data_IF_177585334658
#
_entry.id   IF_177585334658
#
_cell.length_a   1.000
_cell.length_b   1.000
_cell.length_c   1.000
_cell.angle_alpha   90.00
_cell.angle_beta   90.00
_cell.angle_gamma   90.00
#
_symmetry.space_group_name_H-M   'P 1'
#
loop_
_entity.id
_entity.type
_entity.pdbx_description
1 polymer ?
#
# COMPACT_ATOMS: atom_id res chain seq x y z
N UNK A 1 -18.89 -11.83 -8.01
CA UNK A 1 -19.27 -10.69 -8.95
C UNK A 1 -17.93 -9.55 -9.13
N UNK A 2 -17.70 -9.30 -10.38
CA UNK A 2 -16.91 -8.30 -10.59
C UNK A 2 -17.43 -7.13 -11.05
N UNK A 3 -16.59 -6.51 -10.62
CA UNK A 3 -17.39 -4.59 -11.09
C UNK A 3 -16.68 -4.63 -12.72
N UNK A 4 -18.05 -3.82 -13.38
CA UNK A 4 -17.76 -3.84 -14.74
C UNK A 4 -17.50 -2.29 -14.89
N UNK A 5 -16.16 -1.74 -15.24
CA UNK A 5 -15.90 -0.32 -15.74
C UNK A 5 -16.48 -0.02 -17.17
N UNK A 6 -17.20 0.66 -17.32
CA UNK A 6 -18.01 1.38 -18.18
C UNK A 6 -17.67 2.57 -19.06
N UNK A 7 -17.28 2.33 -20.17
CA UNK A 7 -16.88 3.93 -20.92
C UNK A 7 -17.80 5.14 -20.84
N UNK A 8 -17.55 5.68 -21.67
CA UNK A 8 -18.74 7.04 -21.99
C UNK A 8 -19.81 6.77 -22.25
N UNK A 9 -19.09 5.70 -23.61
CA UNK A 9 -20.73 5.38 -24.75
C UNK A 9 -21.08 4.32 -23.97
N UNK A 10 -21.26 3.82 -22.39
CA UNK A 10 -21.61 2.95 -21.75
C UNK A 10 -21.27 1.29 -22.62
N UNK A 11 -19.82 1.44 -23.08
CA UNK A 11 -19.38 -0.06 -23.75
C UNK A 11 -18.51 -0.72 -22.03
N UNK A 12 -18.18 -1.90 -22.07
CA UNK A 12 -17.47 -2.81 -21.41
C UNK A 12 -16.03 -2.16 -21.12
N UNK A 13 -15.40 -1.82 -20.58
CA UNK A 13 -13.83 -1.10 -20.70
C UNK A 13 -13.34 -3.03 -19.97
N UNK A 14 -13.56 -3.07 -19.03
CA UNK A 14 -12.88 -3.87 -18.22
C UNK A 14 -14.04 -4.42 -16.74
N UNK A 15 -12.90 -5.37 -16.67
CA UNK A 15 -13.84 -6.30 -15.39
C UNK A 15 -13.22 -6.12 -13.91
N UNK A 16 -13.31 -5.43 -13.09
CA UNK A 16 -12.43 -4.58 -11.83
C UNK A 16 -13.00 -5.60 -10.67
N UNK A 17 -12.10 -6.28 -9.84
CA UNK A 17 -12.29 -6.19 -8.10
C UNK A 17 -12.58 -4.81 -7.12
N UNK A 18 -11.93 -3.93 -7.66
CA UNK A 18 -11.95 -2.60 -6.63
C UNK A 18 -12.05 -1.36 -7.82
N UNK A 19 -12.78 -0.69 -7.76
CA UNK A 19 -12.87 0.65 -8.26
C UNK A 19 -12.73 1.56 -7.78
N UNK A 20 -11.72 2.70 -8.17
CA UNK A 20 -11.34 3.80 -7.21
C UNK A 20 -11.72 5.43 -7.87
N UNK A 21 -12.59 6.04 -7.52
CA UNK A 21 -12.77 7.05 -7.91
C UNK A 21 -11.08 8.11 -7.80
N UNK A 22 -10.79 8.65 -9.38
CA UNK A 22 -9.86 9.39 -9.24
C UNK A 22 -10.71 11.02 -9.32
N UNK A 23 -10.01 11.38 -8.36
CA UNK A 23 -10.09 13.16 -8.37
C UNK A 23 -9.52 14.11 -9.67
N UNK A 24 -9.47 14.92 -10.15
CA UNK A 24 -9.14 16.05 -11.08
C UNK A 24 -8.46 16.68 -10.16
N UNK A 25 -6.87 16.18 -9.46
CA UNK A 25 -6.27 16.94 -8.65
C UNK A 25 -5.49 18.42 -9.36
N UNK A 26 -5.16 18.02 -10.70
CA UNK A 26 -4.54 19.12 -11.25
C UNK A 26 -5.34 20.60 -11.38
N UNK A 27 -6.85 20.40 -11.60
CA UNK A 27 -8.11 21.20 -12.07
C UNK A 27 -8.31 21.68 -10.68
N UNK A 28 -8.05 21.12 -9.86
CA UNK A 28 -8.84 21.64 -8.24
C UNK A 28 -8.46 22.88 -7.85
N UNK A 29 -8.93 23.76 -7.69
CA UNK A 29 -8.37 25.48 -7.57
C UNK A 29 -7.90 25.73 -6.29
N UNK A 30 -8.39 24.47 -5.55
CA UNK A 30 -8.63 25.20 -3.83
C UNK A 30 -7.02 23.81 -2.95
N UNK A 31 -6.57 23.61 -4.33
CA UNK A 31 -5.17 22.77 -3.68
C UNK A 31 -4.00 23.84 -4.49
N UNK A 32 -3.35 23.62 -2.67
CA UNK A 32 -1.82 24.66 -2.95
C UNK A 32 -0.87 23.88 -3.93
N UNK A 33 0.12 24.55 -4.65
CA UNK A 33 1.22 23.44 -5.53
C UNK A 33 1.46 22.41 -4.60
N UNK A 34 2.07 22.70 -3.28
CA UNK A 34 2.58 22.07 -2.14
C UNK A 34 1.75 20.92 -2.09
N UNK A 35 0.64 20.98 -2.10
CA UNK A 35 -0.58 19.92 -1.68
C UNK A 35 -0.40 19.00 -3.02
N UNK A 36 -0.55 19.39 -4.16
CA UNK A 36 -0.57 18.63 -5.33
C UNK A 36 0.76 18.00 -5.57
N UNK A 37 1.65 18.73 -5.21
CA UNK A 37 3.66 17.40 -5.20
C UNK A 37 3.56 16.75 -4.31
N UNK A 38 3.16 16.76 -2.94
CA UNK A 38 2.76 16.08 -2.21
C UNK A 38 1.75 14.81 -2.35
N UNK A 39 0.72 15.00 -3.01
CA UNK A 39 0.09 13.77 -3.23
C UNK A 39 0.64 13.22 -4.53
N UNK A 40 0.62 13.87 -5.37
CA UNK A 40 1.25 12.41 -6.32
C UNK A 40 2.47 12.01 -5.99
N UNK A 41 3.33 12.34 -4.97
CA UNK A 41 4.52 11.41 -4.68
C UNK A 41 3.72 10.48 -3.78
N UNK A 42 2.98 10.86 -3.10
CA UNK A 42 2.52 9.71 -2.18
C UNK A 42 1.74 8.74 -2.87
N UNK A 43 0.97 9.07 -3.84
CA UNK A 43 0.36 7.93 -4.79
C UNK A 43 1.51 7.35 -5.50
N UNK A 44 2.35 7.93 -6.29
CA UNK A 44 3.56 7.52 -6.61
C UNK A 44 4.02 6.12 -5.77
N UNK A 45 4.32 6.26 -4.50
CA UNK A 45 5.04 5.60 -3.58
C UNK A 45 4.13 4.68 -2.89
N UNK A 46 2.41 4.88 -3.14
CA UNK A 46 1.89 3.59 -3.26
C UNK A 46 1.38 2.68 -4.17
N UNK A 47 1.70 3.06 -5.45
CA UNK A 47 2.05 2.17 -6.90
C UNK A 47 3.08 1.62 -6.82
N UNK A 48 4.26 1.89 -6.33
CA UNK A 48 5.46 1.00 -6.29
C UNK A 48 5.40 0.25 -4.85
N UNK A 49 4.79 0.95 -3.82
CA UNK A 49 4.44 -0.64 -2.68
C UNK A 49 3.09 -1.53 -3.31
N UNK A 50 1.99 -1.21 -3.47
CA UNK A 50 1.10 -2.05 -3.91
C UNK A 50 1.33 -2.64 -5.24
N UNK A 51 2.52 -2.16 -6.26
CA UNK A 51 2.62 -3.01 -8.00
C UNK A 51 1.00 -2.43 -8.42
N UNK A 52 0.26 -1.18 -8.34
CA UNK A 52 -1.37 -0.88 -8.66
C UNK A 52 -0.78 0.26 -9.64
N UNK A 53 -1.40 0.35 -10.65
CA UNK A 53 -1.74 1.47 -11.39
C UNK A 53 -2.40 2.84 -10.58
N UNK A 54 -2.75 2.81 -9.90
CA UNK A 54 -3.79 3.64 -9.28
C UNK A 54 -2.88 5.39 -9.14
N UNK A 55 -4.00 6.61 -10.03
CA UNK A 55 -3.52 7.65 -9.85
C UNK A 55 -3.56 8.38 -8.54
N UNK A 56 -4.38 8.23 -8.02
CA UNK A 56 -5.10 9.23 -6.55
C UNK A 56 -5.50 8.11 -5.52
N UNK A 57 -4.31 7.96 -4.96
CA UNK A 57 -4.37 6.88 -3.88
C UNK A 57 -5.13 6.96 -2.76
N UNK A 58 -5.32 8.76 -1.87
CA UNK A 58 -6.37 8.97 -1.04
C UNK A 58 -7.36 8.98 -1.05
N UNK A 59 -7.59 8.64 -2.49
CA UNK A 59 -9.39 9.10 -2.92
C UNK A 59 -9.86 7.58 -1.87
N UNK A 60 -10.96 8.17 -0.91
CA UNK A 60 -12.06 7.48 -0.37
C UNK A 60 -13.55 6.97 -0.90
N UNK A 61 -13.17 7.41 -2.40
CA UNK A 61 -14.43 7.02 -3.17
C UNK A 61 -14.39 5.55 -4.10
N UNK A 62 -15.03 4.56 -3.45
CA UNK A 62 -14.17 3.46 -3.79
C UNK A 62 -15.44 2.68 -3.92
N UNK A 63 -15.22 1.90 -5.14
CA UNK A 63 -16.39 0.27 -4.55
C UNK A 63 -15.48 -1.05 -4.57
N UNK A 64 -16.10 -1.96 -4.19
CA UNK A 64 -15.62 -3.32 -4.37
C UNK A 64 -16.06 -4.54 -4.53
N UNK A 65 -15.94 -5.26 -5.15
CA UNK A 65 -16.92 -6.60 -5.25
C UNK A 65 -17.10 -6.96 -3.99
N UNK A 66 -18.14 -7.96 -3.68
CA UNK A 66 -18.51 -8.74 -2.79
C UNK A 66 -17.05 -9.77 -2.41
N UNK A 67 -16.26 -10.45 -3.22
CA UNK A 67 -15.49 -11.30 -2.93
C UNK A 67 -14.39 -10.30 -2.59
N UNK A 68 -13.94 -9.35 -3.33
CA UNK A 68 -12.75 -8.25 -2.79
C UNK A 68 -13.11 -7.83 -1.31
N UNK A 69 -14.63 -7.39 -1.07
CA UNK A 69 -14.78 -6.88 0.15
C UNK A 69 -14.45 -7.80 1.39
N UNK A 70 -15.18 -9.36 1.07
CA UNK A 70 -14.71 -10.36 2.01
C UNK A 70 -13.29 -11.07 2.36
N UNK A 71 -12.39 -10.86 1.17
CA UNK A 71 -11.02 -10.72 1.58
C UNK A 71 -10.50 -9.57 2.17
N UNK A 72 -10.68 -8.43 2.06
CA UNK A 72 -10.13 -7.23 2.50
C UNK A 72 -10.14 -7.16 4.17
N UNK A 73 -8.65 -6.87 4.82
CA UNK A 73 -8.90 -6.89 6.38
C UNK A 73 -7.72 -5.86 6.67
N UNK A 74 -8.74 -5.04 6.75
CA UNK A 74 -8.44 -3.05 7.76
C UNK A 74 -8.09 -3.39 9.28
N UNK A 75 -6.36 -3.18 9.14
CA UNK A 75 -5.66 -3.26 10.34
C UNK A 75 -5.61 -1.72 11.19
N UNK A 76 -5.20 -0.99 10.59
CA UNK A 76 -5.06 0.76 10.49
C UNK A 76 -6.48 0.97 11.16
N UNK A 77 -6.42 1.97 12.36
CA UNK A 77 -7.08 2.51 12.58
C UNK A 77 -7.26 3.84 11.47
N UNK A 78 -6.12 4.36 11.80
CA UNK A 78 -5.96 6.19 10.90
C UNK A 78 -6.66 6.05 9.73
N UNK A 79 -6.46 5.24 8.37
CA UNK A 79 -6.79 5.30 7.17
C UNK A 79 -6.61 3.57 6.30
N UNK A 80 -8.30 3.70 5.87
CA UNK A 80 -8.08 2.49 5.42
C UNK A 80 -7.67 2.07 3.93
N UNK A 81 -7.49 3.80 3.31
CA UNK A 81 -7.28 3.77 1.45
C UNK A 81 -5.97 3.21 1.26
N UNK A 82 -4.86 3.72 2.08
CA UNK A 82 -3.80 3.12 1.29
C UNK A 82 -3.64 1.96 1.51
N UNK A 83 -3.92 1.32 2.65
CA UNK A 83 -4.38 -0.23 3.03
C UNK A 83 -4.50 -1.12 2.23
N UNK A 84 -5.56 -0.56 1.84
CA UNK A 84 -6.68 -1.63 0.88
C UNK A 84 -6.09 -1.83 -0.56
N UNK A 85 -5.12 -0.71 -1.24
CA UNK A 85 -4.79 -0.37 -2.29
C UNK A 85 -3.65 -1.47 -2.19
N UNK A 86 -2.59 -1.41 -1.12
CA UNK A 86 -1.28 -2.10 -1.12
C UNK A 86 -1.74 -4.13 -1.11
N UNK A 87 -2.53 -4.15 0.04
CA UNK A 87 -3.70 -5.54 0.42
C UNK A 87 -4.35 -5.61 -1.20
N UNK A 88 -4.87 -4.93 -1.97
CA UNK A 88 -5.42 -5.20 -3.36
C UNK A 88 -4.08 -5.57 -4.35
N UNK A 89 -3.20 -4.96 -4.23
CA UNK A 89 -1.85 -5.15 -5.07
C UNK A 89 -1.31 -6.04 -4.98
N UNK A 90 -1.17 -6.51 -3.57
CA UNK A 90 -0.13 -7.85 -3.19
C UNK A 90 -0.83 -8.88 -3.29
N UNK A 91 -2.25 -8.53 -3.30
CA UNK A 91 -3.35 -9.98 -3.61
C UNK A 91 -3.60 -10.36 -4.94
N UNK A 92 -3.09 -9.39 -6.16
CA UNK A 92 -2.76 -9.57 -7.39
C UNK A 92 -4.73 -9.45 -7.30
N UNK A 93 -5.38 -8.66 -7.23
CA UNK A 93 -6.58 -8.12 -7.19
C UNK A 93 -6.65 -7.40 -8.94
N UNK A 94 -7.85 -7.14 -9.83
CA UNK A 94 -7.97 -6.46 -10.78
C UNK A 94 -8.17 -4.84 -9.88
N UNK A 95 -7.47 -3.81 -10.00
CA UNK A 95 -7.91 -2.88 -9.37
C UNK A 95 -8.02 -1.72 -10.65
N UNK A 96 -9.21 -1.19 -11.20
CA UNK A 96 -9.23 -0.16 -11.57
C UNK A 96 -9.44 1.45 -11.09
N UNK A 97 -9.41 2.37 -12.02
CA UNK A 97 -9.79 4.13 -12.11
C UNK A 97 -10.58 4.64 -12.50
N UNK A 98 -11.75 5.35 -12.33
CA UNK A 98 -12.44 5.76 -13.07
C UNK A 98 -12.40 7.58 -12.27
N UNK A 99 -12.68 8.41 -13.71
CA UNK A 99 -13.01 9.80 -13.27
C UNK A 99 -14.02 10.26 -12.33
N UNK A 100 -13.97 10.67 -10.96
CA UNK A 100 -15.14 11.59 -10.54
C UNK A 100 -15.09 13.04 -10.49
N UNK A 101 -16.40 13.13 -10.39
CA UNK A 101 -16.27 14.90 -10.02
C UNK A 101 -16.31 14.93 -8.98
N UNK A 102 -15.95 15.98 -8.40
CA UNK A 102 -15.37 16.66 -6.80
C UNK A 102 -16.58 18.04 -6.62
N UNK A 103 -17.02 17.84 -5.64
CA UNK A 103 -17.89 19.45 -4.75
C UNK A 103 -16.84 20.43 -4.17
N UNK A 104 -17.56 21.70 -4.56
CA UNK A 104 -16.63 22.47 -3.71
C UNK A 104 -16.36 22.16 -2.49
N UNK A 105 -15.69 22.74 -2.20
CA UNK A 105 -14.83 22.49 -0.43
C UNK A 105 -16.55 23.67 0.57
N UNK A 106 -17.09 22.83 0.89
CA UNK A 106 -18.17 23.20 2.02
C UNK A 106 -17.53 23.61 2.94
N UNK A 107 -16.77 23.49 3.58
CA UNK A 107 -16.16 23.29 5.37
C UNK A 107 -14.89 22.75 5.02
N UNK A 108 -14.14 24.05 6.06
CA UNK A 108 -12.35 23.48 6.25
C UNK A 108 -12.45 21.60 7.03
N UNK A 109 -11.24 21.12 6.58
CA UNK A 109 -11.41 19.53 6.93
C UNK A 109 -10.75 19.71 8.20
N UNK A 110 -11.46 18.90 8.84
CA UNK A 110 -10.89 18.61 10.48
C UNK A 110 -9.92 17.68 10.73
N UNK A 111 -9.82 16.54 9.07
CA UNK A 111 -8.82 15.37 9.37
C UNK A 111 -7.60 16.28 9.29
N UNK A 112 -6.97 17.59 8.61
CA UNK A 112 -5.95 17.57 8.38
C UNK A 112 -5.33 18.87 8.57
N UNK A 113 -5.03 19.09 10.13
CA UNK A 113 -4.82 20.08 10.94
C UNK A 113 -3.24 20.74 10.54
N UNK A 114 -2.55 19.80 10.02
CA UNK A 114 -1.11 19.59 9.77
C UNK A 114 -0.54 18.88 8.84
N UNK A 115 -0.05 19.43 7.39
CA UNK A 115 0.61 18.40 6.31
C UNK A 115 1.19 17.60 6.84
N UNK A 116 1.76 18.31 7.32
CA UNK A 116 3.43 17.44 8.19
C UNK A 116 3.26 16.56 9.10
N UNK A 117 1.88 16.35 9.67
CA UNK A 117 1.25 14.75 10.31
C UNK A 117 0.83 13.65 10.03
N UNK A 118 -0.18 14.51 8.39
CA UNK A 118 -0.14 13.77 7.32
C UNK A 118 0.52 13.01 6.82
N UNK A 119 1.25 13.02 6.55
CA UNK A 119 2.63 12.85 5.38
C UNK A 119 3.32 12.09 6.49
N UNK A 120 3.46 12.17 7.90
CA UNK A 120 4.55 11.36 8.55
C UNK A 120 3.62 9.89 8.86
N UNK A 121 2.13 10.35 9.40
CA UNK A 121 1.30 8.79 8.72
C UNK A 121 0.90 8.52 8.14
N UNK A 122 0.79 8.90 6.54
CA UNK A 122 1.18 8.25 5.76
C UNK A 122 2.31 7.32 5.31
N UNK A 123 3.29 7.66 5.56
CA UNK A 123 4.78 7.38 5.55
C UNK A 123 5.14 5.93 6.38
N UNK A 124 4.19 6.04 7.62
CA UNK A 124 4.28 4.86 8.70
C UNK A 124 3.65 4.07 7.83
N UNK A 125 2.34 4.31 7.79
CA UNK A 125 1.26 3.48 7.19
C UNK A 125 1.80 2.61 6.06
N UNK A 126 2.64 3.58 5.15
CA UNK A 126 3.66 2.79 3.34
C UNK A 126 4.53 2.11 4.38
N UNK A 127 5.04 1.98 5.10
CA UNK A 127 6.58 1.52 5.72
C UNK A 127 5.93 -0.16 6.44
N UNK A 128 5.22 0.16 7.08
CA UNK A 128 4.48 -0.63 8.15
C UNK A 128 3.85 -1.68 7.04
N UNK A 129 3.09 -1.42 6.01
CA UNK A 129 2.11 -2.01 5.48
C UNK A 129 3.57 -2.72 4.12
N UNK A 130 4.52 -2.37 3.72
CA UNK A 130 5.35 -2.85 2.44
C UNK A 130 5.97 -3.62 3.43
N UNK A 131 6.53 -3.82 4.85
CA UNK A 131 7.20 -4.45 5.72
C UNK A 131 6.52 -6.15 5.92
N UNK A 132 5.19 -5.80 6.16
CA UNK A 132 4.30 -6.54 6.67
C UNK A 132 3.73 -7.29 5.20
N UNK A 133 4.01 -6.95 4.30
CA UNK A 133 3.34 -8.10 2.84
C UNK A 133 4.81 -8.47 1.81
N UNK A 134 5.83 -7.07 2.14
CA UNK A 134 6.85 -7.57 1.42
C UNK A 134 8.41 -7.62 2.04
N UNK A 135 8.43 -8.24 3.39
CA UNK A 135 9.66 -8.24 4.30
C UNK A 135 10.76 -8.46 3.98
N UNK A 136 10.84 -9.88 3.00
CA UNK A 136 11.91 -10.28 2.46
C UNK A 136 12.85 -9.38 1.56
N UNK A 137 12.11 -8.47 0.78
CA UNK A 137 11.88 -7.56 -0.01
C UNK A 137 12.79 -5.85 0.56
N UNK A 138 11.89 -5.66 1.80
CA UNK A 138 12.61 -4.62 2.34
C UNK A 138 13.63 -4.44 3.32
N UNK A 139 13.86 -5.82 4.01
CA UNK A 139 14.64 -6.39 4.84
C UNK A 139 16.04 -6.57 4.07
N UNK A 140 16.26 -7.29 3.03
CA UNK A 140 16.65 -7.67 2.29
C UNK A 140 17.83 -6.46 1.23
N UNK A 141 16.88 -5.98 0.88
CA UNK A 141 17.30 -4.65 0.38
C UNK A 141 18.42 -3.70 1.04
N UNK A 142 17.65 -3.36 2.37
CA UNK A 142 18.52 -2.33 3.26
C UNK A 142 19.45 -3.60 4.12
N UNK A 143 19.55 -4.74 4.25
CA UNK A 143 20.18 -5.78 4.75
C UNK A 143 21.77 -5.48 4.02
N UNK A 144 21.27 -6.12 2.35
CA UNK A 144 22.65 -6.25 1.35
C UNK A 144 23.04 -5.01 1.38
N UNK A 145 22.72 -3.69 1.61
CA UNK A 145 23.01 -2.03 1.18
C UNK A 145 23.95 -2.19 2.59
N UNK A 146 23.64 -2.57 3.67
CA UNK A 146 24.42 -2.07 4.95
C UNK A 146 25.71 -2.94 4.59
N UNK A 147 24.98 -4.28 4.44
CA UNK A 147 26.72 -5.53 4.18
C UNK A 147 27.61 -5.12 3.15
N UNK A 148 27.06 -4.63 1.97
CA UNK A 148 28.29 -3.89 0.77
C UNK A 148 28.62 -3.30 1.37
N UNK A 149 28.29 -2.13 2.58
CA UNK A 149 28.91 -0.93 2.68
C UNK A 149 30.00 -1.20 3.54
N UNK A 150 30.00 -2.56 4.56
CA UNK A 150 30.89 -3.05 5.74
C UNK A 150 32.00 -3.64 4.48
N UNK A 151 31.17 -4.79 3.48
CA UNK A 151 32.52 -5.13 3.12
C UNK A 151 33.38 -3.70 1.94
N UNK A 152 32.86 -2.96 1.57
CA UNK A 152 33.38 -1.60 1.04
C UNK A 152 34.73 -1.47 2.05
N UNK A 153 34.44 -0.82 3.55
CA UNK A 153 35.24 -0.39 4.28
C UNK A 153 36.15 -1.55 4.86
N UNK A 154 35.51 -2.85 5.00
CA UNK A 154 36.68 -3.92 4.69
C UNK A 154 37.94 -4.25 3.98
N UNK A 155 37.34 -3.92 2.70
CA UNK A 155 39.09 -4.27 1.25
C UNK A 155 38.97 -2.73 1.31
N UNK A 156 38.40 -2.06 2.18
CA UNK A 156 39.83 -0.88 2.05
C UNK A 156 40.58 -1.00 3.14
N UNK A 157 40.07 -1.76 3.91
CA UNK A 157 41.17 -1.97 5.26
C UNK A 157 42.31 -2.63 4.87
N UNK A 158 41.89 -3.72 3.88
CA UNK A 158 42.75 -4.72 3.74
C UNK A 158 43.73 -3.93 2.91
N UNK A 159 43.73 -3.08 1.85
CA UNK A 159 44.85 -2.39 0.81
C UNK A 159 45.39 -1.79 1.69
N UNK A 160 45.09 -1.04 2.93
CA UNK A 160 46.19 -0.29 3.64
C UNK A 160 47.15 -0.99 5.10
N UNK A 161 46.61 -2.40 5.05
CA UNK A 161 47.29 -3.12 5.83
C UNK A 161 48.19 -4.04 4.62
N UNK A 162 47.69 -4.35 4.01
CA UNK A 162 48.59 -4.53 2.47
C UNK A 162 49.96 -3.73 2.26
N UNK A 163 49.61 -2.97 2.06
CA UNK A 163 50.94 -1.39 2.15
C UNK A 163 51.33 -0.96 3.39
N UNK A 164 51.42 -1.42 4.22
CA UNK A 164 52.39 -1.57 5.68
C UNK A 164 51.96 -0.59 6.56
N UNK A 165 50.47 -0.06 6.04
CA UNK A 165 49.86 1.34 6.99
C UNK A 165 48.51 0.43 8.05
N UNK A 166 48.55 -0.64 8.03
CA UNK A 166 47.70 -1.33 8.91
C UNK A 166 47.35 -0.79 10.42
N UNK A 167 48.58 -0.19 11.09
CA UNK A 167 48.60 0.29 12.52
C UNK A 167 47.92 1.33 13.35
N UNK A 168 47.29 1.85 12.24
CA UNK A 168 46.47 3.14 12.28
C UNK A 168 44.55 2.86 12.06
N UNK A 169 44.24 1.90 11.43
CA UNK A 169 43.27 1.71 11.15
C UNK A 169 42.24 0.65 11.45
N UNK A 170 42.51 0.09 12.63
CA UNK A 170 41.76 -0.85 13.50
C UNK A 170 40.49 -0.51 13.79
N UNK A 171 39.99 1.02 13.97
CA UNK A 171 38.43 1.41 14.14
C UNK A 171 38.22 1.23 12.31
N UNK A 172 38.48 1.40 11.48
CA UNK A 172 37.88 0.40 10.33
C UNK A 172 37.34 -0.75 10.50
N UNK A 173 37.96 -1.74 10.60
CA UNK A 173 38.01 -3.41 11.35
C UNK A 173 37.08 -3.05 11.64
N UNK A 174 36.86 -2.58 12.80
CA UNK A 174 35.31 -2.83 13.66
C UNK A 174 34.37 -2.29 13.43
N UNK A 175 34.25 -0.94 12.44
CA UNK A 175 33.42 -0.83 11.71
C UNK A 175 32.76 -1.88 10.48
N UNK A 176 33.55 -2.29 9.40
CA UNK A 176 33.29 -3.60 8.77
C UNK A 176 32.87 -4.58 9.06
N UNK A 177 33.27 -5.13 10.08
CA UNK A 177 32.75 -5.75 10.88
C UNK A 177 31.58 -5.98 11.35
N UNK A 178 30.89 -4.71 12.08
CA UNK A 178 29.97 -4.32 13.00
C UNK A 178 28.82 -3.93 11.83
N UNK A 179 29.19 -3.64 10.34
CA UNK A 179 28.05 -3.35 9.42
C UNK A 179 27.86 -4.41 8.50
N UNK A 180 28.76 -5.44 8.49
CA UNK A 180 28.59 -6.69 8.02
C UNK A 180 27.73 -7.48 8.94
N UNK A 181 27.87 -7.31 10.09
CA UNK A 181 27.09 -8.47 11.09
C UNK A 181 25.42 -8.18 10.84
N UNK A 182 25.26 -6.50 11.02
CA UNK A 182 23.68 -5.57 11.11
C UNK A 182 23.47 -5.90 9.79
N UNK A 183 24.06 -5.90 8.74
CA UNK A 183 23.56 -6.06 7.64
C UNK A 183 23.02 -7.77 7.41
N UNK A 184 23.73 -8.61 7.77
CA UNK A 184 23.08 -9.88 7.36
C UNK A 184 22.39 -10.18 8.61
N UNK A 185 22.15 -9.74 9.54
CA UNK A 185 21.29 -9.93 10.61
C UNK A 185 19.81 -9.44 9.94
N UNK A 186 20.18 -8.31 9.18
CA UNK A 186 18.82 -7.39 8.58
C UNK A 186 18.42 -8.64 7.51
N UNK A 187 19.26 -9.18 6.85
CA UNK A 187 18.52 -9.64 6.00
C UNK A 187 17.79 -11.33 6.75
N UNK A 188 18.55 -11.48 7.45
CA UNK A 188 18.27 -12.52 8.31
C UNK A 188 16.66 -12.56 8.87
N UNK A 189 16.06 -11.55 9.14
CA UNK A 189 14.94 -10.78 9.50
C UNK A 189 13.98 -10.75 8.63
N UNK A 190 14.52 -10.60 7.69
CA UNK A 190 14.08 -10.23 6.50
C UNK A 190 12.96 -11.90 5.80
N UNK A 191 13.96 -12.81 5.41
CA UNK A 191 13.63 -13.82 5.29
C UNK A 191 12.69 -14.72 6.70
N UNK A 192 12.66 -14.13 8.19
CA UNK A 192 11.59 -14.49 9.23
C UNK A 192 10.84 -14.03 9.04
N UNK A 193 10.57 -12.57 8.43
CA UNK A 193 9.46 -11.76 8.05
C UNK A 193 8.69 -12.59 6.70
N UNK A 194 9.37 -13.16 5.74
CA UNK A 194 8.85 -13.79 4.73
C UNK A 194 8.35 -14.40 5.37
N UNK A 195 8.54 -15.66 6.23
CA UNK A 195 7.84 -16.66 6.74
C UNK A 195 6.56 -16.72 7.31
N UNK A 196 6.35 -15.51 8.23
CA UNK A 196 5.19 -14.70 9.26
C UNK A 196 4.34 -14.54 7.61
N UNK A 197 4.58 -13.62 6.65
CA UNK A 197 3.93 -12.87 5.95
C UNK A 197 3.38 -14.43 5.24
N UNK A 198 3.96 -15.58 4.83
CA UNK A 198 3.22 -16.63 4.03
C UNK A 198 2.36 -17.20 5.11
N UNK A 199 2.51 -17.48 6.47
CA UNK A 199 1.42 -17.56 7.50
C UNK A 199 0.03 -16.87 7.30
N UNK A 200 0.40 -15.85 7.32
CA UNK A 200 -0.64 -14.75 7.35
C UNK A 200 -1.60 -14.63 5.84
N UNK A 201 -0.93 -15.23 5.13
CA UNK A 201 -1.82 -15.40 3.85
C UNK A 201 -2.77 -16.36 4.13
N UNK A 202 -2.23 -17.51 4.36
CA UNK A 202 -3.13 -18.74 4.75
C UNK A 202 -4.14 -18.20 5.63
N UNK A 203 -4.10 -17.64 6.35
CA UNK A 203 -4.81 -16.68 7.39
C UNK A 203 -5.58 -16.25 6.83
N UNK A 204 -5.33 -15.41 6.65
CA UNK A 204 -6.24 -14.47 5.26
C UNK A 204 -7.45 -15.33 4.48
N UNK A 205 -7.03 -16.38 3.69
CA UNK A 205 -7.61 -17.24 3.13
C UNK A 205 -8.67 -18.50 3.72
N UNK A 206 -8.22 -18.79 5.17
CA UNK A 206 -9.13 -19.23 6.19
C UNK A 206 -10.06 -18.29 6.59
N UNK A 207 -9.77 -17.22 6.52
CA UNK A 207 -10.78 -16.08 7.42
C UNK A 207 -11.98 -15.87 6.33
N UNK A 208 -11.74 -15.63 4.88
CA UNK A 208 -12.41 -15.55 3.47
C UNK A 208 -13.37 -16.67 3.61
N UNK A 209 -12.96 -18.37 4.06
CA UNK A 209 -13.32 -19.19 3.83
C UNK A 209 -14.63 -19.11 4.90
N UNK A 210 -14.39 -18.66 6.20
CA UNK A 210 -15.08 -18.94 7.08
C UNK A 210 -16.57 -17.16 6.90
N UNK A 211 -16.04 -16.07 6.57
CA UNK A 211 -16.87 -15.33 5.97
C UNK A 211 -17.50 -15.16 4.90
N UNK A 212 -17.46 -16.18 4.09
CA UNK A 212 -18.02 -16.86 2.97
C UNK A 212 -19.42 -18.05 3.17
N UNK A 213 -18.98 -18.80 4.34
CA UNK A 213 -19.90 -19.97 4.78
C UNK A 213 -20.69 -19.03 5.55
N UNK A 214 -20.55 -18.23 5.93
CA UNK A 214 -21.16 -17.24 7.31
C UNK A 214 -22.14 -16.49 6.17
N UNK A 215 -21.79 -16.14 4.97
CA UNK A 215 -22.76 -15.54 4.64
C UNK A 215 -23.79 -16.40 3.51
N UNK A 216 -23.02 -17.34 3.14
CA UNK A 216 -24.18 -18.82 2.32
C UNK A 216 -25.45 -19.23 3.34
N UNK A 217 -24.65 -18.99 4.63
CA UNK A 217 -25.55 -19.93 5.72
C UNK A 217 -26.79 -18.87 6.17
N UNK A 218 -26.96 -17.39 5.94
CA UNK A 218 -27.46 -16.37 6.36
C UNK A 218 -28.36 -16.05 4.93
N UNK A 219 -29.02 -16.28 4.36
CA UNK A 219 -29.47 -15.47 2.85
C UNK A 219 -30.14 -14.67 3.24
N UNK A 220 -30.67 -14.19 4.34
CA UNK A 220 -31.38 -13.08 4.33
C UNK A 220 -30.38 -11.82 4.38
N UNK A 221 -29.22 -11.98 4.72
CA UNK A 221 -27.96 -11.14 4.65
C UNK A 221 -28.02 -11.04 2.65
N UNK A 222 -28.05 -11.52 1.97
CA UNK A 222 -28.06 -12.09 0.37
C UNK A 222 -28.85 -10.74 -0.21
N UNK A 223 -29.93 -9.65 0.46
CA UNK A 223 -30.50 -8.73 0.09
C UNK A 223 -30.45 -7.00 0.67
N UNK A 224 -29.82 -5.90 -0.29
CA UNK A 224 -30.41 -5.00 -0.96
C UNK A 224 -30.55 -5.40 -2.26
N UNK A 225 -29.71 -6.11 -3.16
CA UNK A 225 -30.19 -5.81 -4.59
C UNK A 225 -31.53 -6.53 -4.87
N UNK A 226 -31.66 -7.62 -4.16
CA UNK A 226 -33.43 -7.74 -4.83
C UNK A 226 -34.88 -6.99 -4.48
N UNK A 227 -34.04 -5.89 -3.84
CA UNK A 227 -35.99 -5.10 -3.61
C UNK A 227 -35.56 -4.33 -5.28
N UNK A 228 -36.89 -4.26 -6.12
CA UNK A 228 -36.92 -3.16 -6.78
C UNK A 228 -36.89 -2.06 -6.41
N UNK A 229 -35.91 -0.64 -6.83
CA UNK A 229 -35.82 -0.03 -6.91
C UNK A 229 -37.49 0.66 -6.63
N UNK A 230 -37.72 1.16 -5.87
CA UNK A 230 -38.93 2.15 -5.21
C UNK A 230 -39.57 2.65 -6.73
N UNK A 231 -40.53 2.14 -7.64
CA UNK A 231 -41.11 3.03 -8.74
C UNK A 231 -41.18 4.47 -7.85
N UNK A 232 -40.22 5.24 -8.83
CA UNK A 232 -40.23 7.12 -8.62
C UNK A 232 -41.35 7.35 -8.74
N UNK A 233 -42.63 7.23 -8.23
CA UNK A 233 -43.84 7.80 -8.13
C UNK A 233 -43.69 9.12 -8.95
N UNK A 234 -44.25 8.99 -9.73
CA UNK A 234 -44.21 10.32 -11.05
C UNK A 234 -45.62 11.39 -10.39
N UNK A 235 -45.15 11.78 -9.78
CA UNK A 235 -45.49 13.30 -9.51
C UNK A 235 -45.97 14.07 -10.26
N UNK A 236 -47.49 14.36 -11.05
CA UNK A 236 -47.71 15.33 -11.43
C UNK A 236 -47.60 16.69 -11.11
#
# INVERSE_FOLDING_TARGET
CALEVIDEDGKLERKADMVIGERPIDETEHFSWKKKKFQHLGSWVVRVASNTDVPDAPSGFRAYSRETAMRMNVVNEYTYTLETIIQAGQSKMAVASGPIRTNPETRPSRLFSSMWRYMKRSASVIIRSTAMYRPLHFFGVLGTILFLLGVAVGVRFLVYFCMGGGHGHVQSLILASSLMMIGFQTITIGLLGDTVAANRKLLEDVQYHVRKMDYDDHPEAKTPDDKPLPEQAEQK
#
